data_IF_264158611721
#
_entry.id   IF_264158611721
#
_cell.length_a   1.000
_cell.length_b   1.000
_cell.length_c   1.000
_cell.angle_alpha   90.00
_cell.angle_beta   90.00
_cell.angle_gamma   90.00
#
_symmetry.space_group_name_H-M   'P 1'
#
loop_
_entity.id
_entity.type
_entity.pdbx_description
1 polymer ?
#
# COMPACT_ATOMS: atom_id res chain seq x y z
N UNK A 1 12.65 14.67 15.51
CA UNK A 1 13.78 13.23 15.21
C UNK A 1 14.77 13.26 15.21
N UNK A 2 15.22 12.25 16.23
CA UNK A 2 16.96 12.31 16.11
C UNK A 2 17.40 11.97 14.51
N UNK A 3 18.72 12.57 14.44
CA UNK A 3 19.54 12.50 13.37
C UNK A 3 19.63 10.93 12.80
N UNK A 4 19.58 9.78 13.97
CA UNK A 4 19.69 8.17 13.23
C UNK A 4 18.93 7.74 12.97
N UNK A 5 17.42 8.85 13.18
CA UNK A 5 16.61 7.53 12.49
C UNK A 5 15.88 7.94 11.09
N UNK A 6 16.26 9.30 10.67
CA UNK A 6 16.27 9.71 9.17
C UNK A 6 17.16 8.83 8.17
N UNK A 7 18.02 8.51 8.42
CA UNK A 7 18.84 7.27 7.45
C UNK A 7 18.22 6.17 7.37
N UNK A 8 17.44 5.68 8.80
CA UNK A 8 17.07 4.45 8.34
C UNK A 8 15.79 4.37 7.72
N UNK A 9 14.97 5.23 7.98
CA UNK A 9 14.08 5.99 6.98
C UNK A 9 14.16 5.73 5.73
N UNK A 10 15.16 6.39 4.94
CA UNK A 10 15.48 6.81 4.10
C UNK A 10 15.60 5.37 3.12
N UNK A 11 16.40 4.42 3.82
CA UNK A 11 17.01 2.91 3.40
C UNK A 11 15.55 2.11 3.09
N UNK A 12 14.51 2.30 4.32
CA UNK A 12 13.44 1.63 4.01
C UNK A 12 12.82 2.09 3.03
N UNK A 13 12.28 3.38 2.68
CA UNK A 13 11.65 3.81 1.51
C UNK A 13 12.42 3.65 0.59
N UNK A 14 13.93 3.31 0.16
CA UNK A 14 14.56 2.78 -1.29
C UNK A 14 14.06 1.68 -1.28
N UNK A 15 14.08 0.82 -0.11
CA UNK A 15 14.43 -0.42 -0.60
C UNK A 15 12.94 -1.18 -0.69
N UNK A 16 11.83 -0.43 0.02
CA UNK A 16 10.43 -0.63 0.02
C UNK A 16 9.92 -0.12 -1.55
N UNK A 17 10.60 0.92 -2.26
CA UNK A 17 9.98 0.75 -3.26
C UNK A 17 10.73 0.07 -4.37
N UNK A 18 12.35 -0.41 -4.32
CA UNK A 18 12.69 -1.15 -4.90
C UNK A 18 12.05 -2.44 -5.06
N UNK A 19 11.73 -2.62 -4.01
CA UNK A 19 10.91 -4.40 -3.80
C UNK A 19 9.51 -4.58 -4.42
N UNK A 20 8.52 -3.04 -4.29
CA UNK A 20 7.47 -2.37 -5.28
C UNK A 20 7.35 -2.79 -6.60
N UNK A 21 8.80 -2.30 -7.33
CA UNK A 21 9.13 -1.76 -8.34
C UNK A 21 9.18 -3.78 -8.66
N UNK A 22 10.35 -4.26 -8.30
CA UNK A 22 10.34 -5.61 -8.59
C UNK A 22 9.33 -7.08 -8.58
N UNK A 23 8.32 -5.96 -7.63
CA UNK A 23 7.78 -7.37 -7.60
C UNK A 23 6.67 -7.12 -8.61
N UNK A 24 6.19 -5.59 -9.19
CA UNK A 24 5.11 -5.52 -9.79
C UNK A 24 5.78 -6.00 -11.47
N UNK A 25 6.41 -5.50 -11.52
CA UNK A 25 7.41 -5.68 -12.79
C UNK A 25 7.66 -6.93 -13.04
N UNK A 26 8.01 -7.52 -12.58
CA UNK A 26 9.12 -9.24 -12.85
C UNK A 26 8.13 -10.53 -12.44
N UNK A 27 7.92 -9.93 -11.19
CA UNK A 27 7.02 -11.47 -10.06
C UNK A 27 5.59 -11.61 -10.47
N UNK A 28 4.76 -10.09 -10.44
CA UNK A 28 3.31 -10.08 -10.61
C UNK A 28 2.99 -10.87 -12.08
N UNK A 29 3.85 -10.26 -13.13
CA UNK A 29 3.62 -10.73 -14.66
C UNK A 29 3.93 -12.24 -14.89
N UNK A 30 4.91 -12.70 -13.98
CA UNK A 30 5.37 -14.09 -14.39
C UNK A 30 4.69 -15.28 -13.37
N UNK A 31 3.66 -14.91 -12.37
CA UNK A 31 2.97 -15.86 -11.55
C UNK A 31 1.81 -15.76 -11.93
N UNK A 32 1.18 -14.61 -12.04
CA UNK A 32 -0.36 -13.94 -11.97
C UNK A 32 -1.30 -15.25 -13.29
N UNK A 33 -0.49 -15.05 -14.01
CA UNK A 33 -1.07 -15.68 -15.29
C UNK A 33 -1.60 -17.53 -15.22
N UNK A 34 -0.64 -18.06 -14.59
CA UNK A 34 -0.26 -19.30 -14.70
C UNK A 34 -0.47 -20.07 -13.17
N UNK A 35 0.05 -19.81 -12.32
CA UNK A 35 0.78 -20.14 -11.02
C UNK A 35 -0.03 -19.36 -9.49
N UNK A 36 -1.38 -19.64 -9.43
CA UNK A 36 -2.54 -18.96 -8.32
C UNK A 36 -1.57 -18.57 -6.90
N UNK A 37 -0.70 -19.51 -6.05
CA UNK A 37 -0.52 -19.47 -5.02
C UNK A 37 0.49 -18.95 -4.91
N UNK A 38 1.82 -18.50 -6.31
CA UNK A 38 2.79 -17.66 -6.44
C UNK A 38 2.49 -16.34 -6.39
N UNK A 39 1.26 -16.35 -7.70
CA UNK A 39 0.80 -14.80 -8.12
C UNK A 39 0.30 -14.04 -6.50
N UNK A 40 -0.60 -14.85 -5.52
CA UNK A 40 -0.55 -14.48 -4.58
C UNK A 40 -0.22 -13.88 -4.02
N UNK A 41 0.82 -14.69 -3.55
CA UNK A 41 2.04 -13.90 -2.43
C UNK A 41 2.74 -13.13 -3.26
N UNK A 42 2.96 -13.17 -4.40
CA UNK A 42 4.18 -12.19 -5.00
C UNK A 42 2.82 -10.75 -4.77
N UNK A 43 1.53 -10.91 -4.89
CA UNK A 43 0.66 -9.29 -4.27
C UNK A 43 0.55 -9.01 -3.50
N UNK A 44 0.63 -10.02 -2.36
CA UNK A 44 0.76 -9.72 -1.09
C UNK A 44 1.88 -8.89 -0.70
N UNK A 45 2.70 -9.21 -1.66
CA UNK A 45 3.90 -8.88 -1.51
C UNK A 45 4.58 -7.71 -1.90
N UNK A 46 3.89 -7.38 -2.92
CA UNK A 46 3.34 -6.03 -3.03
C UNK A 46 2.84 -4.95 -2.89
N UNK A 47 1.69 -5.13 -2.07
CA UNK A 47 0.65 -4.48 -1.31
C UNK A 47 1.68 -4.09 0.01
N UNK A 48 2.14 -4.87 0.51
CA UNK A 48 3.09 -4.88 1.87
C UNK A 48 4.52 -3.81 1.59
N UNK A 49 5.36 -3.86 0.08
CA UNK A 49 6.35 -3.00 0.18
C UNK A 49 5.50 -1.34 -0.16
N UNK A 50 4.25 -1.93 -1.03
CA UNK A 50 3.62 -0.24 -1.66
C UNK A 50 3.32 0.23 -0.62
N UNK A 51 2.85 -0.58 0.71
CA UNK A 51 2.27 0.31 1.92
C UNK A 51 3.83 0.82 2.67
N UNK A 52 4.60 0.48 2.73
CA UNK A 52 5.94 0.43 3.61
C UNK A 52 6.12 1.67 3.09
N UNK A 53 6.54 1.92 1.17
CA UNK A 53 6.54 3.48 0.84
C UNK A 53 5.25 4.47 1.52
N UNK A 54 4.32 4.43 1.58
CA UNK A 54 3.90 5.57 1.77
C UNK A 54 3.73 5.55 3.37
N UNK A 55 4.23 4.71 4.38
CA UNK A 55 4.69 4.81 5.62
C UNK A 55 5.66 5.53 6.16
N UNK A 56 6.56 5.15 5.09
CA UNK A 56 8.18 5.52 4.91
C UNK A 56 7.64 7.25 4.57
N UNK A 57 7.34 7.62 3.92
CA UNK A 57 7.02 9.07 3.38
C UNK A 57 6.23 9.96 4.22
N UNK A 58 5.21 9.49 5.00
CA UNK A 58 4.55 9.62 5.84
C UNK A 58 5.20 10.17 7.50
N UNK A 59 6.10 9.30 7.60
CA UNK A 59 6.95 9.60 8.69
C UNK A 59 7.81 10.52 8.42
N UNK A 60 8.44 10.73 7.31
CA UNK A 60 9.55 11.20 6.89
C UNK A 60 8.81 13.35 6.53
N UNK A 61 7.51 13.30 6.41
CA UNK A 61 6.78 14.49 5.83
C UNK A 61 6.22 14.62 7.47
N UNK A 62 6.02 14.37 8.34
CA UNK A 62 5.20 14.87 9.65
C UNK A 62 5.65 15.54 9.96
N UNK A 63 5.40 16.76 10.16
CA UNK A 63 5.38 17.92 11.09
C UNK A 63 4.37 18.18 12.02
N UNK A 64 4.74 17.51 13.44
CA UNK A 64 3.86 17.50 14.43
C UNK A 64 3.55 18.38 15.24
N UNK A 65 2.60 19.43 15.23
CA UNK A 65 2.33 20.00 15.67
C UNK A 65 1.44 19.77 16.53
N UNK A 66 0.28 18.85 16.75
CA UNK A 66 -0.40 18.27 17.25
C UNK A 66 -0.51 16.56 16.85
N UNK A 67 -1.53 15.59 17.17
CA UNK A 67 -1.72 14.65 17.35
C UNK A 67 -2.58 14.50 15.82
N UNK A 68 -2.24 13.63 14.73
CA UNK A 68 -2.99 13.73 13.50
C UNK A 68 -4.09 12.39 13.57
N UNK A 69 -5.17 12.81 12.75
CA UNK A 69 -6.46 12.45 12.73
C UNK A 69 -6.58 11.20 11.63
N UNK A 70 -7.02 10.09 12.41
CA UNK A 70 -7.31 8.74 12.08
C UNK A 70 -8.29 8.74 10.59
N UNK A 71 -9.26 9.88 9.95
CA UNK A 71 -9.69 10.08 8.85
C UNK A 71 -9.26 9.09 8.03
N UNK A 72 -7.75 9.32 7.19
CA UNK A 72 -7.15 8.97 5.91
C UNK A 72 -7.07 7.30 6.24
N UNK A 73 -6.67 7.07 7.31
CA UNK A 73 -6.78 5.57 7.76
C UNK A 73 -7.99 4.83 7.54
N UNK A 74 -9.20 5.81 8.19
CA UNK A 74 -10.57 4.96 8.57
C UNK A 74 -11.15 4.92 6.46
N UNK A 75 -10.85 6.13 6.02
CA UNK A 75 -11.11 6.40 4.60
C UNK A 75 -9.86 5.34 3.35
N UNK A 76 -9.33 5.18 3.78
CA UNK A 76 -8.09 3.81 3.29
C UNK A 76 -8.63 2.49 3.24
N UNK A 77 -8.77 2.28 4.78
CA UNK A 77 -9.27 0.99 5.10
C UNK A 77 -10.89 1.18 4.06
N UNK A 78 -11.78 1.64 4.35
CA UNK A 78 -12.77 1.65 3.54
C UNK A 78 -12.77 1.61 2.29
N UNK A 79 -11.44 2.16 1.56
CA UNK A 79 -11.84 2.51 0.10
C UNK A 79 -11.07 0.81 -0.24
N UNK A 80 -9.75 0.00 0.55
CA UNK A 80 -9.49 -0.99 -0.18
C UNK A 80 -10.56 -2.31 0.05
N UNK A 81 -11.57 -2.02 0.92
CA UNK A 81 -12.06 -3.38 1.39
C UNK A 81 -13.72 -3.33 0.70
N UNK A 82 -14.26 -1.93 0.23
CA UNK A 82 -14.55 -2.13 -0.74
C UNK A 82 -14.16 -2.51 -2.58
N UNK A 83 -12.97 -2.04 -2.68
CA UNK A 83 -12.42 -2.51 -3.97
C UNK A 83 -12.32 -3.56 -3.98
N UNK A 84 -11.96 -4.18 -2.83
CA UNK A 84 -11.91 -6.59 -2.85
C UNK A 84 -13.33 -6.90 -2.76
N UNK A 85 -14.49 -5.99 -2.44
CA UNK A 85 -15.61 -6.33 -2.99
C UNK A 85 -15.99 -6.72 -4.12
N UNK A 86 -15.77 -5.12 -5.06
CA UNK A 86 -16.04 -4.90 -5.86
C UNK A 86 -15.14 -5.76 -7.34
N UNK A 87 -13.94 -6.15 -7.06
CA UNK A 87 -13.10 -6.93 -7.96
C UNK A 87 -13.82 -8.50 -7.33
N UNK A 88 -13.99 -8.98 -6.33
CA UNK A 88 -14.87 -9.97 -6.05
C UNK A 88 -16.18 -10.51 -7.17
N UNK A 89 -16.97 -8.78 -7.17
CA UNK A 89 -18.36 -9.15 -7.22
C UNK A 89 -18.16 -9.89 -9.05
N UNK A 90 -16.63 -8.27 -9.74
CA UNK A 90 -16.66 -9.20 -10.67
C UNK A 90 -16.43 -10.66 -11.31
N UNK A 91 -15.34 -11.00 -10.32
CA UNK A 91 -14.73 -12.50 -10.13
C UNK A 91 -16.57 -13.20 -10.60
N UNK A 92 -16.95 -13.42 -9.66
CA UNK A 92 -18.41 -13.66 -9.27
C UNK A 92 -19.59 -13.47 -10.59
N UNK A 93 -19.60 -13.06 -11.17
CA UNK A 93 -20.33 -12.92 -12.50
C UNK A 93 -19.36 -13.33 -13.81
N UNK A 94 -18.36 -13.64 -13.88
CA UNK A 94 -17.62 -14.04 -14.87
C UNK A 94 -17.19 -13.44 -15.97
N UNK A 95 -16.98 -11.91 -15.21
CA UNK A 95 -16.15 -10.99 -16.31
C UNK A 95 -14.50 -11.65 -15.98
N UNK A 96 -13.95 -11.96 -17.23
CA UNK A 96 -12.75 -12.73 -17.24
C UNK A 96 -11.41 -11.59 -17.07
N UNK A 97 -10.61 -11.64 -16.28
CA UNK A 97 -9.52 -10.79 -15.97
C UNK A 97 -8.89 -10.68 -17.24
N UNK A 98 -9.30 -11.63 -18.35
CA UNK A 98 -8.30 -11.38 -19.48
C UNK A 98 -9.41 -10.77 -20.70
N UNK A 99 -9.93 -10.24 -20.74
CA UNK A 99 -11.14 -10.00 -21.69
C UNK A 99 -11.75 -8.24 -21.10
N UNK A 100 -11.13 -7.27 -20.70
CA UNK A 100 -10.74 -5.85 -20.58
C UNK A 100 -9.90 -5.22 -19.04
N UNK A 101 -8.70 -5.06 -19.54
CA UNK A 101 -8.51 -3.62 -18.30
C UNK A 101 -9.05 -3.21 -17.48
N UNK A 102 -10.27 -2.53 -18.15
CA UNK A 102 -11.18 -2.02 -17.64
C UNK A 102 -11.69 -1.78 -16.57
N UNK A 103 -13.12 -3.08 -16.02
CA UNK A 103 -13.92 -3.30 -14.97
C UNK A 103 -13.02 -3.60 -14.09
N UNK A 104 -11.50 -3.87 -13.87
CA UNK A 104 -10.66 -4.46 -13.12
C UNK A 104 -9.60 -3.15 -12.65
N UNK A 105 -9.67 -1.91 -13.64
CA UNK A 105 -8.78 -0.78 -13.35
C UNK A 105 -9.44 0.57 -11.76
N UNK A 106 -10.55 -0.20 -12.12
CA UNK A 106 -11.03 0.90 -11.04
C UNK A 106 -11.08 0.30 -9.45
N UNK A 107 -11.30 -0.76 -9.17
CA UNK A 107 -11.20 -1.78 -8.06
C UNK A 107 -9.38 -1.87 -7.66
N UNK A 108 -8.86 -2.20 -8.59
CA UNK A 108 -7.25 -2.31 -8.53
C UNK A 108 -7.14 -0.81 -8.30
N UNK A 109 -7.52 0.34 -8.53
CA UNK A 109 -7.05 1.87 -8.20
C UNK A 109 -7.20 1.87 -6.83
N UNK A 110 -8.50 2.21 -6.60
CA UNK A 110 -8.82 1.80 -4.96
C UNK A 110 -8.15 0.71 -4.25
N UNK A 111 -7.66 -0.51 -4.31
CA UNK A 111 -6.97 -1.20 -3.37
C UNK A 111 -5.90 -0.25 -3.36
N UNK A 112 -4.42 0.32 -4.18
CA UNK A 112 -3.87 0.90 -4.45
C UNK A 112 -4.17 2.33 -3.49
N UNK A 113 -4.84 3.03 -3.74
CA UNK A 113 -5.21 4.00 -2.95
C UNK A 113 -5.26 4.17 -1.18
N UNK A 114 -6.24 3.07 -1.37
CA UNK A 114 -6.49 1.95 0.02
C UNK A 114 -5.45 2.05 0.88
N UNK A 115 -4.28 1.41 0.33
CA UNK A 115 -2.76 1.15 0.67
C UNK A 115 -2.18 2.46 1.01
N UNK A 116 -1.89 3.25 0.25
CA UNK A 116 -1.55 4.10 0.16
C UNK A 116 -1.83 5.24 1.63
N UNK A 117 -3.24 5.43 1.30
CA UNK A 117 -3.61 5.70 2.52
C UNK A 117 -3.06 5.70 3.69
N UNK A 118 -3.64 4.07 4.05
CA UNK A 118 -3.29 3.08 5.53
C UNK A 118 -1.71 3.54 5.70
N UNK A 119 -0.98 3.57 4.59
CA UNK A 119 0.55 3.43 5.41
C UNK A 119 1.22 4.71 5.64
N UNK A 120 0.89 5.82 4.62
CA UNK A 120 0.86 7.28 5.31
C UNK A 120 0.22 7.71 6.72
N UNK A 121 -1.03 6.94 6.93
CA UNK A 121 -1.59 7.93 8.24
C UNK A 121 -1.00 6.99 9.28
N UNK A 122 -0.95 5.84 9.31
CA UNK A 122 0.37 4.99 10.53
C UNK A 122 1.33 5.51 10.46
N UNK A 123 2.02 6.11 9.27
CA UNK A 123 3.49 6.41 9.61
C UNK A 123 3.30 7.97 9.96
N UNK A 124 2.44 9.09 9.22
CA UNK A 124 2.10 10.12 9.95
C UNK A 124 1.44 10.05 12.02
N UNK A 125 1.56 9.12 12.28
CA UNK A 125 0.92 9.40 13.81
C UNK A 125 1.85 8.36 14.41
N UNK A 126 3.08 7.23 14.00
CA UNK A 126 4.29 7.06 15.09
C UNK A 126 4.92 8.09 14.86
N UNK A 127 5.04 9.20 13.63
CA UNK A 127 6.01 10.44 13.79
C UNK A 127 5.90 11.16 15.08
N UNK A 128 4.20 11.42 15.17
CA UNK A 128 3.68 12.84 15.83
C UNK A 128 3.79 11.96 17.46
N UNK A 129 3.81 10.46 17.49
CA UNK A 129 3.75 9.83 18.79
C UNK A 129 5.16 9.86 19.25
N UNK A 130 6.12 9.72 18.11
CA UNK A 130 7.80 9.06 18.18
C UNK A 130 8.06 10.58 18.98
N UNK A 131 7.40 12.23 18.99
CA UNK A 131 7.78 13.39 19.48
C UNK A 131 7.16 13.77 20.33
N UNK A 132 6.02 13.23 21.10
CA UNK A 132 5.30 13.00 22.23
C UNK A 132 6.64 12.77 23.25
N UNK A 133 6.75 11.39 23.30
CA UNK A 133 8.15 10.57 24.18
C UNK A 133 9.19 11.23 24.30
N UNK A 134 9.59 11.59 23.65
CA UNK A 134 10.70 12.61 23.88
C UNK A 134 11.23 13.34 24.90
#
# INVERSE_FOLDING_TARGET
>A
MSGDQRPLLVVLLGSALLVTVAVHVSLVPRYVPNEPLSGGLALVAGWVSYTLVFYSIGRLRADPQELPTMRFADIGIALFLISLLLALALDAVGVPLESIVGPYVLPASGVYAGLALIGWSIGHRTAAINEIVR
#
